data_IF_321931424306
#
_entry.id   IF_321931424306
#
_cell.length_a   1.000
_cell.length_b   1.000
_cell.length_c   1.000
_cell.angle_alpha   90.00
_cell.angle_beta   90.00
_cell.angle_gamma   90.00
#
_symmetry.space_group_name_H-M   'P 1'
#
loop_
_entity.id
_entity.type
_entity.pdbx_description
1 polymer ?
#
# COMPACT_ATOMS: atom_id res chain seq x y z
N UNK A 1 -25.80 -13.09 33.06
CA UNK A 1 -26.28 -11.78 32.44
C UNK A 1 -25.03 -11.10 32.07
N UNK A 2 -24.85 -12.11 30.85
CA UNK A 2 -23.87 -11.27 30.54
C UNK A 2 -24.12 -11.28 28.24
N UNK A 3 -24.97 -10.80 28.01
CA UNK A 3 -25.11 -10.29 27.28
C UNK A 3 -25.61 -9.47 26.19
N UNK A 4 -25.52 -7.89 27.38
CA UNK A 4 -25.50 -6.81 26.88
C UNK A 4 -24.82 -5.65 26.23
N UNK A 5 -23.45 -6.10 26.18
CA UNK A 5 -22.66 -5.27 25.67
C UNK A 5 -22.17 -5.13 24.11
N UNK A 6 -22.37 -6.29 23.38
CA UNK A 6 -22.34 -6.54 21.72
C UNK A 6 -23.45 -5.39 20.55
N UNK A 7 -24.47 -5.21 21.12
CA UNK A 7 -25.25 -4.17 20.57
C UNK A 7 -24.86 -2.67 20.35
N UNK A 8 -23.93 -2.42 21.38
CA UNK A 8 -23.76 -0.50 21.21
C UNK A 8 -22.26 -0.31 20.30
N UNK A 9 -21.47 -1.39 19.87
CA UNK A 9 -20.06 -1.33 18.76
C UNK A 9 -20.97 -1.33 17.27
N UNK A 10 -22.16 -1.81 16.85
CA UNK A 10 -22.38 -1.27 15.46
C UNK A 10 -22.72 0.13 15.32
N UNK A 11 -23.39 0.50 15.67
CA UNK A 11 -23.84 1.81 15.29
C UNK A 11 -23.57 2.60 14.86
N UNK A 12 -21.23 3.21 14.87
CA UNK A 12 -21.65 4.03 13.96
C UNK A 12 -21.22 3.11 12.27
N UNK A 13 -21.12 1.98 12.15
CA UNK A 13 -20.22 1.93 11.08
C UNK A 13 -21.79 1.83 10.34
N UNK A 14 -23.25 1.03 10.84
CA UNK A 14 -24.51 0.99 10.64
C UNK A 14 -24.67 2.02 10.01
N UNK A 15 -24.73 3.43 10.16
CA UNK A 15 -24.94 4.81 10.14
C UNK A 15 -23.93 5.16 8.96
N UNK A 16 -22.56 4.83 8.67
CA UNK A 16 -21.99 5.23 7.86
C UNK A 16 -22.30 4.43 6.25
N UNK A 17 -22.70 3.30 6.46
CA UNK A 17 -23.23 2.82 5.23
C UNK A 17 -24.50 3.05 4.28
N UNK A 18 -25.48 3.81 5.56
CA UNK A 18 -26.48 4.69 4.67
C UNK A 18 -26.03 5.99 4.27
N UNK A 19 -25.52 6.65 5.02
CA UNK A 19 -24.60 7.66 4.62
C UNK A 19 -23.83 7.55 3.31
N UNK A 20 -23.18 6.69 2.93
CA UNK A 20 -22.12 6.67 1.91
C UNK A 20 -22.70 5.53 0.63
N UNK A 21 -23.67 5.69 0.61
CA UNK A 21 -24.82 4.97 -0.66
C UNK A 21 -24.16 5.15 -1.23
N UNK A 22 -23.51 5.12 -2.59
CA UNK A 22 -22.80 5.31 -3.63
C UNK A 22 -24.28 5.19 -4.63
N UNK A 23 -24.49 6.12 -5.51
CA UNK A 23 -25.11 6.21 -6.53
C UNK A 23 -25.47 4.90 -7.81
N UNK A 24 -26.61 4.10 -7.37
CA UNK A 24 -26.09 3.05 -8.37
C UNK A 24 -25.53 2.87 -9.93
N UNK A 25 -26.40 4.52 -10.32
CA UNK A 25 -25.24 4.90 -11.26
C UNK A 25 -23.69 4.72 -11.26
N UNK A 26 -23.15 5.27 -10.31
CA UNK A 26 -21.69 5.59 -10.33
C UNK A 26 -21.38 3.96 -9.96
N UNK A 27 -21.74 2.64 -9.33
CA UNK A 27 -21.80 1.33 -9.37
C UNK A 27 -21.42 1.04 -10.55
N UNK A 28 -22.33 1.55 -11.70
CA UNK A 28 -22.42 1.07 -13.15
C UNK A 28 -21.00 1.51 -13.94
N UNK A 29 -20.33 2.52 -13.19
CA UNK A 29 -18.73 2.80 -13.59
C UNK A 29 -17.90 1.94 -13.25
N UNK A 30 -18.09 1.08 -12.37
CA UNK A 30 -17.54 0.26 -11.87
C UNK A 30 -17.06 -0.99 -12.32
N UNK A 31 -18.29 -1.19 -13.28
CA UNK A 31 -18.75 -2.74 -13.93
C UNK A 31 -17.48 -2.67 -15.33
N UNK A 32 -16.78 -1.56 -15.91
CA UNK A 32 -16.17 -1.33 -17.17
C UNK A 32 -14.58 -1.18 -16.68
N UNK A 33 -13.32 -2.45 -16.55
CA UNK A 33 -12.62 -2.87 -16.73
C UNK A 33 -11.96 -3.71 -15.66
N UNK A 34 -11.99 -4.69 -15.81
CA UNK A 34 -11.27 -6.12 -15.22
C UNK A 34 -10.40 -6.18 -15.21
N UNK A 35 -9.47 -5.39 -16.25
CA UNK A 35 -8.55 -5.72 -17.15
C UNK A 35 -7.28 -4.97 -16.87
N UNK A 36 -6.35 -6.27 -16.47
CA UNK A 36 -4.48 -6.05 -16.49
C UNK A 36 -3.73 -5.38 -16.19
N UNK A 37 -3.69 -4.07 -15.24
CA UNK A 37 -3.09 -2.70 -15.40
C UNK A 37 -1.16 -3.35 -14.85
N UNK A 38 -0.47 -2.38 -16.14
CA UNK A 38 0.17 -2.48 -16.15
C UNK A 38 1.05 -3.77 -16.63
N UNK A 39 0.44 -4.98 -17.23
CA UNK A 39 0.51 -5.55 -18.17
C UNK A 39 1.23 -5.42 -19.38
N UNK A 40 2.47 -6.17 -19.74
CA UNK A 40 2.47 -5.53 -21.37
C UNK A 40 1.94 -5.48 -22.19
N UNK A 41 1.03 -6.73 -22.56
CA UNK A 41 -0.17 -6.82 -23.19
C UNK A 41 -1.77 -5.70 -23.04
N UNK A 42 -1.63 -5.15 -21.99
CA UNK A 42 -2.63 -4.24 -21.66
C UNK A 42 -1.89 -2.48 -22.34
N UNK A 43 -1.21 -2.67 -21.52
CA UNK A 43 0.05 -1.04 -21.88
C UNK A 43 -0.42 -1.15 -23.87
N UNK A 44 0.23 -2.09 -24.17
CA UNK A 44 0.80 -2.62 -25.87
C UNK A 44 -1.07 -2.38 -26.92
N UNK A 45 -1.90 -2.67 -26.12
CA UNK A 45 -3.56 -3.16 -26.64
C UNK A 45 -4.45 -2.06 -26.16
N UNK A 46 -4.19 -0.73 -25.34
CA UNK A 46 -4.39 0.37 -24.79
C UNK A 46 -3.74 1.73 -24.76
N UNK A 47 -2.86 1.57 -25.96
CA UNK A 47 -1.20 2.65 -25.18
C UNK A 47 -2.18 4.23 -24.71
N UNK A 48 -3.13 4.81 -26.04
CA UNK A 48 -4.05 5.78 -25.54
C UNK A 48 -4.61 5.98 -24.79
N UNK A 49 -4.98 5.23 -24.21
CA UNK A 49 -6.16 5.34 -22.35
C UNK A 49 -5.39 4.79 -21.47
N UNK A 50 -3.72 4.60 -21.74
CA UNK A 50 -2.94 4.45 -20.28
C UNK A 50 -1.95 5.61 -20.72
N UNK A 51 -1.78 6.32 -21.56
CA UNK A 51 -1.20 7.50 -21.71
C UNK A 51 -2.26 8.79 -21.20
N UNK A 52 -3.63 8.77 -21.44
CA UNK A 52 -4.48 9.43 -20.61
C UNK A 52 -4.82 9.28 -19.23
N UNK A 53 -4.28 8.27 -18.84
CA UNK A 53 -4.88 7.83 -17.31
C UNK A 53 -3.83 8.40 -16.53
N UNK A 54 -2.11 8.24 -17.36
CA UNK A 54 -0.95 8.48 -16.38
C UNK A 54 -1.22 10.01 -16.47
N UNK A 55 -1.54 10.57 -17.53
CA UNK A 55 -2.04 12.38 -17.20
C UNK A 55 -2.49 13.00 -16.46
N UNK A 56 -3.37 12.12 -15.75
CA UNK A 56 -4.23 12.55 -14.48
C UNK A 56 -2.94 12.17 -13.08
N UNK A 57 -2.39 11.57 -13.12
CA UNK A 57 -1.02 11.79 -12.11
C UNK A 57 0.43 12.56 -12.52
N UNK A 58 -0.28 13.60 -13.18
CA UNK A 58 0.98 14.47 -14.40
C UNK A 58 2.19 13.75 -14.39
N UNK A 59 2.65 12.38 -14.89
CA UNK A 59 3.20 11.73 -14.86
C UNK A 59 4.02 12.41 -16.68
N UNK A 60 5.40 12.66 -16.60
CA UNK A 60 5.86 13.10 -17.85
C UNK A 60 6.28 12.66 -18.38
N UNK A 61 6.34 12.53 -20.00
CA UNK A 61 6.59 11.97 -21.23
C UNK A 61 6.60 10.66 -21.22
N UNK A 62 5.02 10.54 -20.86
CA UNK A 62 3.91 9.13 -21.03
C UNK A 62 4.19 8.41 -22.21
N UNK A 63 4.03 9.36 -23.02
CA UNK A 63 3.87 8.81 -24.89
C UNK A 63 5.03 8.26 -25.13
N UNK A 64 6.51 8.84 -24.68
CA UNK A 64 7.88 8.33 -25.26
C UNK A 64 8.61 7.36 -23.89
N UNK A 65 7.78 6.73 -23.12
CA UNK A 65 7.73 6.25 -22.04
C UNK A 65 7.12 4.61 -22.26
N UNK A 66 6.33 4.85 -22.69
CA UNK A 66 5.01 3.78 -22.84
C UNK A 66 5.58 3.52 -24.42
N UNK A 67 5.79 4.00 -25.30
CA UNK A 67 5.95 3.59 -26.68
C UNK A 67 7.47 3.18 -26.51
N UNK A 68 8.22 3.37 -25.77
CA UNK A 68 9.79 2.76 -25.36
C UNK A 68 9.13 1.37 -24.79
N UNK A 69 8.24 0.66 -23.78
CA UNK A 69 8.08 -0.26 -23.42
C UNK A 69 7.36 -1.26 -24.19
N UNK A 70 6.43 -0.43 -25.35
CA UNK A 70 5.94 -1.15 -26.53
C UNK A 70 6.96 -1.57 -27.20
N UNK A 71 7.76 -0.69 -27.48
CA UNK A 71 9.07 -1.39 -28.39
C UNK A 71 9.86 -2.55 -27.77
N UNK A 72 10.53 -2.60 -26.66
CA UNK A 72 10.97 -3.77 -25.54
C UNK A 72 10.45 -4.33 -25.64
N UNK A 73 9.14 -4.99 -25.51
CA UNK A 73 8.23 -5.69 -25.65
C UNK A 73 8.08 -6.10 -27.04
N UNK A 74 7.80 -5.85 -27.95
CA UNK A 74 8.05 -6.05 -29.23
C UNK A 74 9.28 -6.77 -29.47
N UNK A 75 10.25 -6.30 -29.48
CA UNK A 75 11.89 -7.34 -29.50
C UNK A 75 12.14 -7.93 -28.13
N UNK A 76 11.31 -7.86 -27.03
CA UNK A 76 11.18 -9.76 -26.46
C UNK A 76 10.82 -10.80 -27.44
N UNK A 77 9.70 -10.47 -27.44
CA UNK A 77 8.98 -11.38 -28.58
C UNK A 77 8.93 -11.71 -29.66
N UNK A 78 9.98 -11.16 -30.28
CA UNK A 78 10.60 -11.72 -31.22
C UNK A 78 12.06 -12.57 -30.94
N UNK A 79 12.47 -12.10 -29.90
CA UNK A 79 13.78 -12.85 -29.24
C UNK A 79 13.35 -14.02 -28.63
N UNK A 80 11.79 -14.30 -28.43
CA UNK A 80 11.45 -15.30 -27.62
C UNK A 80 10.89 -16.52 -28.69
N UNK A 81 10.41 -16.12 -29.87
CA UNK A 81 10.40 -16.62 -30.94
C UNK A 81 11.66 -17.36 -31.52
N UNK A 82 12.58 -16.66 -31.55
CA UNK A 82 13.58 -17.08 -32.38
C UNK A 82 14.09 -17.68 -31.70
N UNK A 83 14.27 -17.85 -30.14
CA UNK A 83 14.62 -19.16 -29.15
C UNK A 83 14.39 -20.29 -29.20
N UNK A 84 12.26 -19.96 -29.22
CA UNK A 84 11.73 -21.04 -29.39
C UNK A 84 12.02 -22.04 -31.00
N UNK A 85 11.87 -21.01 -32.14
CA UNK A 85 12.26 -21.62 -33.21
C UNK A 85 13.16 -22.52 -33.21
N UNK A 86 14.65 -22.09 -32.82
CA UNK A 86 16.34 -22.58 -32.67
C UNK A 86 15.77 -24.09 -32.20
N UNK A 87 14.89 -24.02 -31.08
CA UNK A 87 15.39 -24.96 -29.78
C UNK A 87 14.19 -26.18 -30.35
N UNK A 88 13.28 -25.85 -31.35
CA UNK A 88 12.15 -26.65 -31.63
C UNK A 88 13.41 -27.26 -33.09
N UNK A 89 14.08 -26.79 -33.67
CA UNK A 89 14.99 -27.13 -34.42
C UNK A 89 16.52 -28.18 -34.17
N UNK A 90 16.73 -27.90 -33.11
CA UNK A 90 17.54 -28.57 -31.91
C UNK A 90 16.97 -29.60 -32.30
N UNK A 91 15.67 -30.29 -31.30
CA UNK A 91 14.87 -31.02 -31.14
C UNK A 91 15.00 -32.00 -32.19
N UNK A 92 14.05 -31.39 -33.32
CA UNK A 92 13.71 -32.45 -34.58
C UNK A 92 14.80 -32.59 -34.89
N UNK A 93 16.56 -32.17 -34.81
CA UNK A 93 17.65 -32.88 -35.62
C UNK A 93 17.85 -33.75 -34.60
N UNK A 94 17.78 -33.79 -33.57
CA UNK A 94 18.45 -34.68 -32.47
C UNK A 94 17.37 -35.83 -32.58
N UNK A 95 15.96 -36.05 -32.88
CA UNK A 95 15.49 -37.36 -33.41
C UNK A 95 16.22 -38.14 -34.22
N UNK A 96 16.25 -36.85 -35.28
CA UNK A 96 16.59 -37.28 -36.68
C UNK A 96 18.38 -38.34 -36.68
N UNK A 97 18.95 -37.89 -35.81
CA UNK A 97 20.15 -38.03 -35.17
C UNK A 97 19.73 -39.62 -34.56
N UNK A 98 18.72 -39.50 -33.93
CA UNK A 98 18.93 -40.92 -33.18
C UNK A 98 18.51 -41.92 -34.56
N UNK A 99 17.90 -41.81 -34.99
CA UNK A 99 17.03 -42.96 -36.58
C UNK A 99 18.21 -42.73 -37.29
N UNK A 100 19.39 -42.10 -37.60
CA UNK A 100 20.24 -42.41 -38.83
C UNK A 100 21.60 -42.98 -37.95
N UNK A 101 21.38 -43.52 -36.38
CA UNK A 101 22.11 -43.96 -36.13
C UNK A 101 21.93 -45.36 -35.94
N UNK A 102 20.70 -45.53 -35.84
CA UNK A 102 20.01 -47.16 -35.30
C UNK A 102 19.90 -47.59 -36.88
N UNK A 103 20.08 -46.77 -38.26
CA UNK A 103 19.77 -47.20 -39.44
C UNK A 103 21.71 -47.24 -39.83
N UNK A 104 22.16 -47.27 -39.03
CA UNK A 104 23.83 -47.41 -39.23
C UNK A 104 24.52 -46.46 -39.90
N UNK A 105 23.89 -44.76 -40.25
CA UNK A 105 24.20 -44.02 -41.25
C UNK A 105 24.89 -43.02 -40.72
N UNK A 106 26.53 -43.25 -39.93
CA UNK A 106 27.15 -42.70 -39.16
C UNK A 106 27.54 -41.40 -39.91
N UNK A 107 27.76 -41.40 -40.84
CA UNK A 107 28.66 -39.83 -41.78
C UNK A 107 27.25 -38.85 -41.47
N UNK A 108 26.22 -39.57 -41.83
CA UNK A 108 25.04 -38.52 -42.38
C UNK A 108 24.73 -37.91 -40.34
N UNK A 109 24.81 -39.24 -39.57
CA UNK A 109 24.41 -38.13 -38.29
C UNK A 109 25.46 -37.59 -37.58
N UNK A 110 26.79 -37.33 -38.03
CA UNK A 110 27.91 -37.08 -37.66
C UNK A 110 28.13 -35.32 -38.37
N UNK A 111 27.32 -35.19 -39.24
CA UNK A 111 27.10 -34.24 -39.94
C UNK A 111 25.69 -33.10 -38.90
N UNK A 112 24.85 -33.99 -38.98
CA UNK A 112 23.35 -33.49 -37.96
C UNK A 112 24.47 -32.82 -36.88
N UNK A 113 25.02 -33.70 -36.07
CA UNK A 113 25.61 -33.37 -34.83
C UNK A 113 26.40 -32.17 -34.72
N UNK A 114 26.58 -31.68 -35.70
CA UNK A 114 28.12 -30.54 -35.63
C UNK A 114 26.66 -29.09 -36.00
N UNK A 115 25.61 -29.69 -36.86
CA UNK A 115 24.37 -28.45 -36.62
C UNK A 115 23.95 -28.73 -35.67
N UNK A 116 23.53 -29.58 -34.76
CA UNK A 116 22.77 -29.32 -33.57
C UNK A 116 24.19 -28.50 -33.01
N UNK A 117 25.09 -29.12 -32.43
CA UNK A 117 25.95 -27.77 -31.40
C UNK A 117 26.58 -26.64 -31.76
N UNK A 118 25.58 -25.84 -33.44
CA UNK A 118 25.83 -24.52 -33.66
C UNK A 118 24.55 -24.22 -32.97
N UNK A 119 22.82 -24.67 -33.42
CA UNK A 119 22.01 -24.33 -33.02
C UNK A 119 22.15 -24.16 -31.53
N UNK A 120 22.68 -25.09 -30.51
CA UNK A 120 22.68 -25.03 -29.55
C UNK A 120 23.94 -23.84 -28.35
N UNK A 121 24.92 -23.55 -29.66
CA UNK A 121 25.24 -21.87 -29.23
C UNK A 121 24.25 -20.93 -29.30
N UNK A 122 24.01 -20.79 -30.96
CA UNK A 122 22.60 -19.73 -31.15
C UNK A 122 21.63 -19.87 -29.71
N UNK A 123 21.06 -21.12 -29.27
CA UNK A 123 20.12 -20.84 -28.61
C UNK A 123 20.75 -20.28 -27.04
N UNK A 124 22.03 -20.57 -26.80
CA UNK A 124 22.63 -19.67 -25.60
C UNK A 124 22.34 -18.15 -25.85
N UNK A 125 22.96 -18.14 -26.97
CA UNK A 125 23.06 -16.68 -27.11
C UNK A 125 21.67 -15.66 -27.44
N UNK A 126 20.64 -16.20 -28.22
CA UNK A 126 19.83 -16.05 -28.02
C UNK A 126 18.71 -16.29 -26.79
N UNK A 127 19.03 -16.34 -25.39
CA UNK A 127 18.99 -16.59 -24.21
C UNK A 127 19.18 -15.75 -23.52
N UNK A 128 20.66 -15.37 -23.74
CA UNK A 128 21.42 -14.17 -23.09
C UNK A 128 20.76 -12.44 -23.63
N UNK A 129 20.25 -12.75 -24.91
CA UNK A 129 19.73 -11.41 -25.59
C UNK A 129 18.13 -11.44 -24.79
N UNK A 130 17.57 -12.59 -24.72
CA UNK A 130 15.91 -12.48 -24.13
C UNK A 130 16.30 -11.81 -22.43
N UNK A 131 16.91 -12.52 -22.23
CA UNK A 131 17.20 -11.99 -20.60
C UNK A 131 17.93 -10.42 -20.62
N UNK A 132 18.50 -10.13 -21.41
CA UNK A 132 19.13 -8.53 -21.61
C UNK A 132 17.67 -7.39 -22.01
N UNK A 133 17.25 -8.31 -22.71
CA UNK A 133 15.62 -7.48 -23.44
C UNK A 133 14.88 -7.31 -22.10
N UNK A 134 14.39 -8.28 -20.82
CA UNK A 134 13.63 -8.66 -19.88
C UNK A 134 14.21 -7.53 -18.76
N UNK A 135 15.78 -7.79 -18.45
CA UNK A 135 15.86 -6.79 -17.61
C UNK A 135 15.82 -5.00 -18.20
N UNK A 136 15.88 -4.92 -19.82
CA UNK A 136 15.78 -3.32 -19.86
C UNK A 136 14.20 -2.96 -19.80
N UNK A 137 13.47 -3.95 -20.07
CA UNK A 137 11.39 -3.97 -19.72
C UNK A 137 11.72 -3.59 -18.58
N UNK A 138 12.10 -4.22 -17.44
CA UNK A 138 11.72 -4.49 -15.84
C UNK A 138 12.33 -2.70 -15.47
N UNK A 139 13.38 -2.53 -16.20
CA UNK A 139 14.17 -0.95 -15.84
C UNK A 139 13.35 -0.20 -16.22
N UNK A 140 12.71 0.02 -17.77
CA UNK A 140 11.74 0.46 -17.83
C UNK A 140 10.14 0.60 -16.60
N UNK A 141 9.68 -0.41 -16.94
CA UNK A 141 8.39 -0.50 -16.16
C UNK A 141 8.20 -0.17 -15.07
N UNK A 142 9.50 0.20 -14.20
CA UNK A 142 9.11 -0.05 -13.16
C UNK A 142 9.14 1.66 -12.60
N UNK A 143 9.19 2.44 -13.41
CA UNK A 143 9.73 3.92 -13.39
C UNK A 143 7.95 4.62 -14.15
N UNK A 144 7.00 3.83 -14.46
CA UNK A 144 5.68 3.71 -14.53
C UNK A 144 5.06 3.67 -13.33
N UNK A 145 4.21 4.90 -13.33
CA UNK A 145 3.17 4.60 -11.86
C UNK A 145 2.01 3.79 -12.22
N UNK A 146 1.58 3.23 -10.68
CA UNK A 146 -0.20 2.66 -11.51
C UNK A 146 -1.06 3.42 -12.21
N UNK A 147 -2.02 3.02 -12.86
CA UNK A 147 -2.77 3.58 -13.23
C UNK A 147 -4.00 4.06 -12.32
N UNK A 148 -4.42 5.53 -12.68
CA UNK A 148 -4.95 6.12 -11.47
C UNK A 148 -6.73 5.81 -11.80
N UNK A 149 -7.56 5.01 -11.25
CA UNK A 149 -8.78 5.17 -11.77
C UNK A 149 -10.20 6.26 -12.10
N UNK A 150 -10.83 5.81 -12.62
CA UNK A 150 -11.64 7.36 -13.92
C UNK A 150 -12.75 8.00 -12.83
N UNK A 151 -12.39 7.88 -11.67
CA UNK A 151 -13.31 8.66 -10.33
C UNK A 151 -12.10 9.52 -10.35
N UNK A 152 -10.76 9.46 -10.17
CA UNK A 152 -10.07 10.27 -9.84
C UNK A 152 -9.68 11.43 -10.46
N UNK A 153 -9.84 12.57 -9.36
CA UNK A 153 -9.94 13.91 -9.73
C UNK A 153 -8.86 14.52 -10.46
N UNK A 154 -8.86 15.25 -11.49
CA UNK A 154 -7.99 15.84 -11.66
C UNK A 154 -7.03 16.91 -11.05
N UNK A 155 -5.94 17.00 -10.73
CA UNK A 155 -5.33 17.88 -10.00
C UNK A 155 -3.53 17.70 -9.72
N UNK A 156 -3.23 18.51 -9.25
CA UNK A 156 -2.20 18.68 -9.14
C UNK A 156 -1.18 18.51 -7.67
N UNK A 157 -2.04 19.20 -6.75
CA UNK A 157 -1.18 19.54 -5.45
C UNK A 157 -2.80 19.14 -4.59
N UNK A 158 -2.18 19.04 -2.97
CA UNK A 158 -3.16 18.06 -2.03
C UNK A 158 -4.70 19.00 -2.31
N UNK A 159 -4.15 20.64 -2.24
CA UNK A 159 -5.39 21.91 -2.10
C UNK A 159 -6.67 20.82 -3.38
N UNK A 160 -6.08 20.06 -4.28
CA UNK A 160 -7.03 20.27 -5.30
C UNK A 160 -7.55 18.59 -4.95
N UNK A 161 -7.81 17.80 -3.68
CA UNK A 161 -8.53 16.65 -2.79
C UNK A 161 -9.45 17.32 -2.94
N UNK A 162 -10.66 16.37 -3.27
CA UNK A 162 -12.10 16.26 -3.26
C UNK A 162 -12.45 16.41 -1.88
N UNK A 163 -12.91 16.95 -0.61
CA UNK A 163 -13.45 16.58 0.56
C UNK A 163 -15.12 16.05 0.27
N UNK A 164 -15.00 14.37 0.60
CA UNK A 164 -15.88 13.48 0.52
C UNK A 164 -17.19 13.24 1.55
N UNK A 165 -16.05 13.32 2.53
CA UNK A 165 -17.36 13.68 3.69
C UNK A 165 -17.07 14.32 5.03
N UNK A 166 -17.51 14.82 5.81
CA UNK A 166 -16.74 15.67 7.32
C UNK A 166 -17.92 14.88 8.27
N UNK A 167 -17.38 15.36 9.49
CA UNK A 167 -18.12 14.23 10.70
C UNK A 167 -17.35 15.34 11.68
N UNK A 168 -18.51 15.49 12.99
CA UNK A 168 -18.11 16.21 14.09
C UNK A 168 -18.15 17.91 14.04
N UNK A 169 -18.07 18.01 15.13
CA UNK A 169 -17.84 19.48 15.59
C UNK A 169 -16.38 19.94 16.21
N UNK A 170 -16.19 20.68 15.69
CA UNK A 170 -14.13 21.68 15.74
C UNK A 170 -14.83 22.31 17.55
N UNK A 171 -13.52 21.32 17.93
CA UNK A 171 -14.12 21.96 19.67
C UNK A 171 -13.77 23.52 20.14
N UNK A 172 -13.93 24.23 20.42
CA UNK A 172 -13.36 25.52 20.88
C UNK A 172 -13.05 25.33 22.35
N UNK A 173 -11.81 25.70 21.78
CA UNK A 173 -10.59 25.30 23.52
C UNK A 173 -10.72 26.97 24.29
N UNK A 174 -10.62 26.16 25.57
CA UNK A 174 -10.40 27.68 26.64
C UNK A 174 -8.70 28.68 25.97
N UNK A 175 -8.92 29.88 26.77
CA UNK A 175 -8.09 30.72 26.73
C UNK A 175 -6.60 30.05 26.53
N UNK A 176 -6.67 29.82 27.25
CA UNK A 176 -4.93 28.70 28.21
C UNK A 176 -4.47 27.69 27.10
N UNK A 177 -4.90 27.21 26.18
CA UNK A 177 -5.14 25.66 25.83
C UNK A 177 -4.02 26.25 24.87
N UNK A 178 -3.32 24.93 24.85
CA UNK A 178 -1.95 24.61 24.50
C UNK A 178 -2.15 23.77 22.89
N UNK A 179 -0.61 23.80 22.03
CA UNK A 179 -0.34 22.62 21.04
C UNK A 179 0.12 21.73 21.83
N UNK A 180 -0.20 20.54 21.20
CA UNK A 180 0.00 19.00 21.52
C UNK A 180 1.62 18.80 22.58
N UNK A 181 2.75 19.19 21.93
CA UNK A 181 4.03 19.33 22.14
C UNK A 181 4.54 19.84 23.71
N UNK A 182 3.77 21.00 23.98
CA UNK A 182 3.52 21.96 25.10
C UNK A 182 3.00 21.06 26.01
N UNK A 183 1.78 20.79 25.62
CA UNK A 183 0.75 19.68 26.86
C UNK A 183 1.79 18.50 27.03
N UNK A 184 2.87 17.67 26.40
CA UNK A 184 3.38 16.94 26.47
C UNK A 184 4.39 16.58 27.46
N UNK A 185 4.85 18.04 27.62
CA UNK A 185 5.93 18.45 28.48
C UNK A 185 5.26 18.83 29.61
N UNK A 186 4.43 19.71 29.87
CA UNK A 186 3.62 19.39 31.10
C UNK A 186 2.90 18.86 32.02
N UNK A 187 2.70 17.39 31.42
CA UNK A 187 2.08 16.29 31.85
C UNK A 187 3.07 15.42 31.76
N UNK A 188 4.21 15.52 31.39
CA UNK A 188 5.23 14.63 31.54
C UNK A 188 5.11 13.25 30.31
N UNK A 189 4.28 13.48 29.37
CA UNK A 189 3.86 12.54 28.07
C UNK A 189 4.83 11.83 27.52
N UNK A 190 5.99 12.96 26.75
CA UNK A 190 6.39 12.90 25.71
C UNK A 190 7.53 13.34 25.98
N UNK A 191 8.85 13.06 25.91
CA UNK A 191 10.30 13.58 25.96
C UNK A 191 10.85 13.18 24.79
N UNK A 192 10.76 14.63 23.68
CA UNK A 192 11.45 14.74 22.32
C UNK A 192 13.13 14.73 22.82
N UNK A 193 13.40 15.70 23.94
CA UNK A 193 14.93 15.76 24.25
C UNK A 193 15.60 14.62 24.52
N UNK A 194 15.10 13.93 25.09
CA UNK A 194 15.26 12.45 25.53
C UNK A 194 15.35 11.62 24.17
N UNK A 195 14.49 11.98 23.42
CA UNK A 195 14.73 11.23 21.81
C UNK A 195 15.68 11.36 20.98
N UNK A 196 16.15 12.41 21.31
CA UNK A 196 17.40 13.17 20.23
C UNK A 196 18.83 12.58 20.79
N UNK A 197 18.68 12.82 22.44
CA UNK A 197 19.74 12.33 22.94
C UNK A 197 19.90 10.52 22.84
N UNK A 198 19.27 10.13 22.64
CA UNK A 198 19.24 8.28 22.15
C UNK A 198 19.08 8.45 20.84
N UNK A 199 18.55 8.70 19.80
CA UNK A 199 19.08 8.57 18.49
C UNK A 199 18.99 9.79 17.86
N UNK A 200 18.42 11.12 17.86
CA UNK A 200 18.25 12.06 17.15
C UNK A 200 16.60 12.53 16.83
N UNK A 201 16.71 13.38 16.47
CA UNK A 201 15.24 14.17 15.84
C UNK A 201 14.54 13.33 15.29
N UNK A 202 12.91 13.54 15.83
CA UNK A 202 11.99 12.68 14.91
C UNK A 202 11.79 11.24 15.92
N UNK A 203 12.82 11.05 17.28
CA UNK A 203 12.38 9.64 17.72
C UNK A 203 11.64 10.29 18.94
N UNK A 204 10.69 10.52 19.39
CA UNK A 204 9.83 10.80 20.85
C UNK A 204 9.67 9.31 21.96
N UNK A 205 10.27 9.98 23.29
CA UNK A 205 10.30 8.66 24.17
C UNK A 205 8.83 8.67 24.79
N UNK A 206 7.52 8.18 24.45
CA UNK A 206 6.61 8.25 25.44
C UNK A 206 6.92 7.89 27.28
N UNK A 207 5.89 8.20 27.78
CA UNK A 207 6.43 8.03 29.58
C UNK A 207 5.34 8.30 29.74
N UNK A 208 5.77 7.39 31.61
CA UNK A 208 4.17 7.40 32.14
C UNK A 208 2.60 6.98 31.14
N UNK A 209 1.44 7.97 31.84
CA UNK A 209 0.14 8.32 31.25
C UNK A 209 0.23 7.86 29.14
N UNK A 210 1.16 9.05 28.84
CA UNK A 210 1.72 9.24 27.27
C UNK A 210 1.47 7.68 27.10
N UNK A 211 2.63 7.33 27.45
CA UNK A 211 3.33 5.21 26.88
C UNK A 211 2.02 4.38 27.10
N UNK A 212 1.29 4.37 27.65
CA UNK A 212 0.03 4.22 28.45
C UNK A 212 -1.11 4.17 27.41
N UNK A 213 -1.44 5.90 27.06
CA UNK A 213 -2.19 5.88 26.10
C UNK A 213 -2.00 5.40 24.32
N UNK A 214 -0.82 5.68 24.17
CA UNK A 214 0.19 4.71 23.12
C UNK A 214 -0.25 3.46 23.16
N UNK A 215 -0.07 2.83 24.08
CA UNK A 215 -0.49 1.42 23.85
C UNK A 215 -1.82 1.02 23.99
N UNK A 216 -2.31 1.96 24.72
CA UNK A 216 -4.28 1.89 25.10
C UNK A 216 -4.82 1.85 23.14
N UNK A 217 -4.43 3.01 22.79
CA UNK A 217 -4.65 3.00 21.19
C UNK A 217 -4.11 2.10 20.51
N UNK A 218 -2.79 1.51 20.48
CA UNK A 218 -2.33 -0.22 19.64
C UNK A 218 -4.10 -1.23 20.27
N UNK A 219 -4.40 -1.78 21.09
CA UNK A 219 -4.99 -2.38 21.63
C UNK A 219 -6.25 -1.94 21.34
N UNK A 220 -7.15 -1.24 21.15
CA UNK A 220 -8.04 -0.47 21.01
C UNK A 220 -8.16 -0.53 19.53
N UNK A 221 -7.60 -0.34 18.46
CA UNK A 221 -7.45 -0.55 16.95
C UNK A 221 -7.38 -1.60 16.54
N UNK A 222 -6.30 -2.60 17.08
CA UNK A 222 -6.26 -4.22 16.88
C UNK A 222 -7.56 -4.83 17.06
N UNK A 223 -8.49 -5.22 18.10
CA UNK A 223 -9.29 -5.41 18.69
C UNK A 223 -10.55 -4.84 17.60
N UNK A 224 -10.60 -3.73 18.18
CA UNK A 224 -11.38 -3.31 16.59
C UNK A 224 -11.27 -4.18 15.38
N UNK A 225 -10.26 -4.00 14.59
CA UNK A 225 -10.24 -4.61 12.98
C UNK A 225 -10.19 -6.96 13.78
N UNK A 226 -10.22 -6.73 14.61
CA UNK A 226 -10.00 -8.28 14.82
C UNK A 226 -11.80 -8.61 14.67
N UNK A 227 -12.39 -7.70 15.55
CA UNK A 227 -14.15 -7.82 15.57
C UNK A 227 -14.70 -7.52 14.23
N UNK A 228 -14.19 -6.89 13.74
CA UNK A 228 -14.39 -6.27 12.14
C UNK A 228 -13.75 -8.10 10.98
N UNK A 229 -13.88 -8.49 11.73
CA UNK A 229 -13.29 -10.05 10.74
C UNK A 229 -11.66 -10.10 10.18
N UNK A 230 -10.83 -8.86 10.89
CA UNK A 230 -9.24 -8.90 10.35
C UNK A 230 -8.65 -9.92 10.85
N UNK A 231 -7.46 -10.73 10.40
CA UNK A 231 -6.81 -11.73 10.98
C UNK A 231 -5.22 -11.13 11.63
N UNK A 232 -5.25 -11.31 12.80
CA UNK A 232 -3.81 -10.26 13.29
C UNK A 232 -2.80 -11.23 12.87
N UNK A 233 -1.85 -10.53 12.44
CA UNK A 233 -0.60 -10.70 12.13
C UNK A 233 0.50 -9.59 12.83
N UNK A 234 1.39 -10.74 13.35
CA UNK A 234 2.68 -10.06 14.00
C UNK A 234 3.93 -10.00 12.84
N UNK A 235 4.28 -9.29 11.75
CA UNK A 235 4.92 -9.41 11.04
C UNK A 235 6.69 -8.67 11.52
N UNK A 236 7.95 -9.49 10.77
CA UNK A 236 8.94 -8.50 10.54
C UNK A 236 9.15 -7.01 10.63
N UNK A 237 9.79 -6.11 10.76
CA UNK A 237 9.81 -5.19 11.18
C UNK A 237 11.39 -4.82 10.18
N UNK A 238 11.77 -5.68 10.10
CA UNK A 238 12.99 -5.84 8.67
C UNK A 238 12.43 -6.39 7.76
N UNK A 239 12.60 -6.03 6.38
CA UNK A 239 12.14 -7.03 4.66
C UNK A 239 13.22 -6.74 4.22
N UNK A 240 13.40 -7.90 3.54
CA UNK A 240 14.62 -7.78 2.19
C UNK A 240 14.00 -7.32 0.96
N UNK A 241 14.84 -7.18 -0.21
CA UNK A 241 14.55 -6.40 -0.98
C UNK A 241 13.50 -6.98 -2.04
N UNK A 242 13.00 -8.11 -2.38
CA UNK A 242 12.06 -8.55 -3.06
C UNK A 242 10.77 -7.78 -1.96
N UNK A 243 10.42 -7.88 -0.92
CA UNK A 243 9.28 -7.02 -0.10
C UNK A 243 8.88 -6.15 -0.23
N UNK A 244 9.99 -5.09 -0.54
CA UNK A 244 10.24 -3.88 -0.80
C UNK A 244 10.14 -3.33 -2.06
N UNK A 245 10.45 -4.09 -3.32
CA UNK A 245 9.48 -4.22 -4.39
C UNK A 245 8.64 -4.89 -5.13
N UNK A 246 7.63 -5.64 -3.95
CA UNK A 246 6.50 -6.09 -4.41
C UNK A 246 5.27 -5.46 -4.20
N UNK A 247 5.77 -4.09 -2.70
CA UNK A 247 4.67 -3.69 -2.22
C UNK A 247 5.31 -2.03 -3.15
N UNK A 248 5.92 -1.80 -3.80
CA UNK A 248 6.41 -0.69 -4.90
C UNK A 248 7.39 0.75 -4.41
N UNK A 249 7.76 -0.01 -3.18
CA UNK A 249 8.72 0.92 -2.04
C UNK A 249 9.96 1.06 -2.73
N UNK A 250 10.13 0.04 -3.50
CA UNK A 250 11.35 -0.35 -4.31
C UNK A 250 11.19 -0.12 -5.52
N UNK A 251 11.98 0.51 -6.15
CA UNK A 251 13.24 1.27 -5.59
C UNK A 251 12.88 2.93 -5.22
N UNK A 252 13.59 2.58 -3.98
CA UNK A 252 13.45 4.19 -3.34
C UNK A 252 14.00 5.85 -3.50
N UNK A 253 12.70 5.95 -4.82
CA UNK A 253 13.06 7.30 -5.26
C UNK A 253 13.53 8.29 -4.63
N UNK A 254 12.40 8.03 -3.38
CA UNK A 254 12.41 9.24 -2.46
C UNK A 254 13.62 9.49 -1.67
N UNK A 255 13.95 8.40 -1.13
CA UNK A 255 15.16 7.88 -0.30
C UNK A 255 15.02 7.97 0.90
N UNK A 256 13.61 7.65 1.12
CA UNK A 256 12.61 7.48 2.67
C UNK A 256 12.87 6.01 3.36
N UNK A 257 13.58 5.13 2.68
CA UNK A 257 13.76 3.71 3.50
C UNK A 257 15.18 3.57 4.27
N UNK A 258 14.75 3.52 5.51
CA UNK A 258 16.11 3.35 6.29
C UNK A 258 16.57 1.83 5.63
N UNK A 259 17.91 1.46 5.30
CA UNK A 259 18.65 0.46 5.02
C UNK A 259 19.57 0.10 5.30
N UNK A 260 20.16 -1.28 6.40
CA UNK A 260 20.93 -2.41 6.79
C UNK A 260 22.25 -2.14 6.22
N UNK A 261 22.71 -1.70 6.02
CA UNK A 261 23.25 -2.64 4.30
C UNK A 261 24.49 -3.67 4.77
N UNK A 262 24.64 -4.17 6.09
CA UNK A 262 25.57 -5.20 6.02
C UNK A 262 24.92 -6.99 5.34
N UNK A 263 23.46 -6.56 6.43
CA UNK A 263 22.30 -7.42 6.14
C UNK A 263 21.56 -7.32 4.75
N UNK A 264 21.82 -6.14 3.92
CA UNK A 264 20.88 -5.94 3.46
C UNK A 264 19.61 -6.11 3.17
N UNK A 265 19.01 -5.54 4.32
CA UNK A 265 17.65 -5.74 4.44
C UNK A 265 17.08 -3.92 4.44
N UNK A 266 15.58 -3.77 5.19
CA UNK A 266 15.34 -2.38 5.21
C UNK A 266 14.17 -2.62 6.38
N UNK A 267 14.26 -1.18 6.84
CA UNK A 267 13.36 -0.66 8.25
C UNK A 267 11.86 -0.90 7.39
N UNK A 268 10.52 -1.38 7.42
CA UNK A 268 9.63 -1.23 6.85
C UNK A 268 8.96 0.57 7.25
N UNK A 269 8.94 1.26 6.09
CA UNK A 269 8.24 2.25 6.53
C UNK A 269 6.38 2.09 6.92
N UNK A 270 5.98 0.90 6.55
CA UNK A 270 4.52 1.01 6.65
C UNK A 270 4.51 -0.96 7.00
N UNK A 271 3.56 -1.23 7.85
CA UNK A 271 3.42 -3.25 7.82
C UNK A 271 3.07 -3.37 6.85
N UNK A 272 2.07 -2.59 5.91
CA UNK A 272 1.62 -3.11 4.35
C UNK A 272 2.59 -3.62 3.84
N UNK A 273 4.23 -3.93 3.88
CA UNK A 273 5.04 -4.12 3.27
C UNK A 273 5.02 -5.60 3.85
N UNK A 274 5.30 -5.94 4.81
CA UNK A 274 5.50 -7.44 5.31
C UNK A 274 4.20 -8.15 4.73
N UNK A 275 3.13 -7.56 5.48
CA UNK A 275 1.68 -8.13 5.62
C UNK A 275 1.30 -8.32 4.19
N UNK A 276 0.71 -7.62 3.27
CA UNK A 276 1.09 -7.88 1.95
C UNK A 276 1.89 -8.84 1.08
N UNK A 277 3.24 -8.89 1.46
CA UNK A 277 3.76 -10.09 1.04
C UNK A 277 3.83 -11.35 1.77
N UNK A 278 3.52 -11.52 2.43
CA UNK A 278 2.54 -13.05 3.15
C UNK A 278 2.41 -13.39 1.63
N UNK A 279 1.72 -13.26 0.86
CA UNK A 279 1.15 -13.35 -0.57
C UNK A 279 1.66 -13.95 -1.87
N UNK A 280 3.19 -13.42 -1.56
CA UNK A 280 4.00 -13.11 -2.42
C UNK A 280 4.26 -14.75 -2.66
N UNK A 281 4.07 -14.83 -4.52
CA UNK A 281 4.52 -16.23 -5.00
C UNK A 281 2.79 -17.12 -4.81
N UNK A 282 1.94 -17.06 -3.88
CA UNK A 282 0.52 -17.85 -3.71
C UNK A 282 -0.40 -17.49 -4.86
N UNK A 283 -0.96 -18.78 -4.99
CA UNK A 283 -1.81 -18.93 -5.69
C UNK A 283 -3.09 -19.45 -4.92
N UNK A 284 -4.02 -18.22 -4.80
CA UNK A 284 -5.44 -18.04 -3.94
C UNK A 284 -6.46 -19.26 -4.82
N UNK A 285 -7.67 -19.09 -3.35
CA UNK A 285 -8.75 -20.06 -4.22
C UNK A 285 -9.50 -18.74 -4.25
N UNK A 286 -10.42 -18.37 -5.58
CA UNK A 286 -11.11 -17.68 -5.62
C UNK A 286 -12.37 -16.86 -4.46
N UNK A 287 -12.75 -18.82 -3.29
CA UNK A 287 -13.03 -18.89 -2.32
C UNK A 287 -13.28 -17.85 -1.26
N UNK A 288 -11.44 -18.09 -0.99
CA UNK A 288 -11.16 -17.27 0.21
C UNK A 288 -11.18 -15.78 0.18
N UNK A 289 -11.69 -15.22 -1.25
CA UNK A 289 -11.90 -13.89 -1.37
C UNK A 289 -12.54 -13.03 -1.08
N UNK A 290 -12.81 -11.78 -0.04
CA UNK A 290 -11.45 -11.25 0.30
C UNK A 290 -10.76 -11.89 1.42
N UNK A 291 -9.37 -11.74 1.50
CA UNK A 291 -8.57 -12.05 2.81
C UNK A 291 -8.50 -10.80 3.30
N UNK A 292 -8.58 -10.66 4.50
CA UNK A 292 -8.09 -9.59 5.79
C UNK A 292 -7.46 -9.35 6.37
N UNK A 293 -6.75 -8.74 6.58
CA UNK A 293 -5.04 -9.10 7.74
C UNK A 293 -5.08 -7.85 8.43
N UNK A 294 -4.95 -7.74 9.75
CA UNK A 294 -4.24 -6.13 10.64
C UNK A 294 -3.26 -6.78 11.34
N UNK A 295 -2.53 -5.89 11.68
CA UNK A 295 -1.45 -5.48 12.13
C UNK A 295 -0.66 -4.48 12.88
N UNK A 296 -0.18 -4.52 13.70
CA UNK A 296 0.57 -3.32 14.72
C UNK A 296 2.38 -3.66 14.78
N UNK A 297 2.78 -2.05 13.94
CA UNK A 297 4.39 -2.44 13.76
C UNK A 297 4.46 -0.69 13.81
N UNK A 298 5.64 -0.45 14.66
CA UNK A 298 6.97 0.94 14.57
C UNK A 298 6.84 0.72 12.80
N UNK A 299 6.99 1.86 12.47
CA UNK A 299 7.05 2.09 10.92
C UNK A 299 8.20 3.04 10.99
N UNK A 300 9.17 3.13 10.11
CA UNK A 300 10.27 3.94 9.65
C UNK A 300 10.76 4.91 8.44
N UNK A 301 10.99 6.22 8.81
CA UNK A 301 10.75 6.79 7.43
C UNK A 301 11.89 7.78 7.38
N UNK A 302 12.25 8.05 6.60
CA UNK A 302 13.97 9.21 6.44
C UNK A 302 12.90 10.56 6.50
N UNK A 303 12.41 10.76 6.30
CA UNK A 303 11.64 12.00 6.11
C UNK A 303 12.66 13.00 5.23
N UNK A 304 13.15 12.74 4.39
CA UNK A 304 13.99 13.20 3.48
C UNK A 304 13.37 14.51 3.24
N UNK A 305 14.03 15.52 3.39
CA UNK A 305 13.64 16.68 2.20
C UNK A 305 12.61 17.50 3.13
N UNK A 306 11.99 17.34 4.65
CA UNK A 306 11.12 18.12 5.72
C UNK A 306 11.69 18.65 6.41
N UNK A 307 11.10 19.70 6.24
CA UNK A 307 11.58 20.89 7.31
C UNK A 307 11.27 21.80 7.98
N UNK A 308 11.12 23.03 9.15
CA UNK A 308 10.44 23.63 9.40
C UNK A 308 9.15 23.46 10.50
N UNK A 309 8.44 24.00 10.64
CA UNK A 309 7.23 24.14 11.52
C UNK A 309 6.28 22.65 11.12
N UNK A 310 6.30 21.84 10.26
CA UNK A 310 5.78 20.30 9.98
C UNK A 310 6.59 19.30 10.67
N UNK A 311 7.30 19.73 10.61
CA UNK A 311 8.31 18.33 12.22
C UNK A 311 8.06 18.62 13.39
N UNK A 312 7.90 19.62 14.21
CA UNK A 312 7.51 20.10 15.23
C UNK A 312 6.66 19.16 15.96
N UNK A 313 6.85 18.26 17.00
CA UNK A 313 5.95 17.56 17.75
C UNK A 313 5.94 16.23 17.29
N UNK A 314 4.84 15.60 17.27
CA UNK A 314 4.13 14.38 17.09
C UNK A 314 3.68 15.22 15.02
N UNK A 315 3.63 15.61 14.32
CA UNK A 315 3.24 15.89 13.52
C UNK A 315 3.93 15.24 12.25
N UNK A 316 5.20 14.74 12.18
CA UNK A 316 6.96 14.31 11.66
C UNK A 316 7.49 13.52 11.96
N UNK A 317 7.64 11.97 11.82
CA UNK A 317 8.81 11.42 12.96
C UNK A 317 8.80 10.20 11.67
N UNK A 318 10.11 9.99 12.10
CA UNK A 318 11.27 9.33 11.76
C UNK A 318 10.83 7.53 12.05
N UNK A 319 10.35 7.82 13.62
CA UNK A 319 9.62 6.23 14.43
C UNK A 319 8.25 6.53 14.53
N UNK A 320 7.42 6.16 14.33
CA UNK A 320 5.99 5.78 14.62
C UNK A 320 5.43 4.60 14.54
N UNK A 321 3.78 4.12 15.27
CA UNK A 321 3.63 3.34 15.56
C UNK A 321 2.16 3.52 14.50
N UNK A 322 2.27 2.14 13.97
CA UNK A 322 0.68 1.90 13.63
C UNK A 322 0.02 0.86 13.09
N UNK A 323 -1.13 1.06 13.28
CA UNK A 323 -2.05 -0.32 13.07
C UNK A 323 -2.35 -0.30 11.55
N UNK A 324 -1.97 -1.10 10.85
CA UNK A 324 -2.49 -1.19 9.27
C UNK A 324 -3.34 -2.18 9.07
N UNK A 325 -4.31 -2.35 8.25
CA UNK A 325 -5.49 -3.16 7.54
C UNK A 325 -4.99 -3.35 5.88
N UNK A 326 -4.89 -4.62 5.89
CA UNK A 326 -4.35 -5.22 4.64
C UNK A 326 -5.64 -5.68 4.18
N UNK A 327 -6.09 -6.15 2.41
CA UNK A 327 -6.94 -7.27 1.53
C UNK A 327 -5.98 -7.35 0.27
N UNK A 328 -6.46 -8.73 0.56
CA UNK A 328 -6.59 -9.69 -0.89
C UNK A 328 -7.77 -9.56 -1.82
N UNK A 329 -8.37 -9.36 -2.38
CA UNK A 329 -9.43 -8.78 -2.67
C UNK A 329 -9.53 -9.29 -4.62
N UNK A 330 -10.75 -10.26 -4.54
CA UNK A 330 -11.41 -10.39 -6.32
C UNK A 330 -11.52 -9.25 -6.95
N UNK A 331 -11.00 -8.72 -7.96
CA UNK A 331 -11.05 -7.62 -8.87
C UNK A 331 -12.61 -7.12 -8.81
N UNK A 332 -13.63 -7.68 -9.29
CA UNK A 332 -14.58 -7.24 -9.63
C UNK A 332 -15.34 -6.65 -8.26
N UNK A 333 -14.69 -7.12 -6.80
CA UNK A 333 -15.85 -6.46 -5.83
C UNK A 333 -14.20 -5.34 -5.08
N UNK A 334 -13.29 -5.29 -5.59
CA UNK A 334 -12.24 -4.38 -4.62
C UNK A 334 -12.38 -2.83 -4.42
N UNK A 335 -13.31 -2.26 -4.82
CA UNK A 335 -13.64 -0.95 -4.62
C UNK A 335 -14.82 -0.81 -3.59
N UNK A 336 -16.10 -1.70 -3.46
CA UNK A 336 -16.75 -1.91 -3.02
C UNK A 336 -15.62 -1.97 -1.46
N UNK A 337 -14.78 -2.97 -1.63
CA UNK A 337 -14.05 -3.01 -0.62
C UNK A 337 -13.26 -2.26 -0.39
N UNK A 338 -12.86 -1.11 -0.45
CA UNK A 338 -11.97 0.03 -0.89
C UNK A 338 -13.14 1.08 0.02
N UNK A 339 -14.71 1.06 -0.43
CA UNK A 339 -15.30 2.08 0.85
C UNK A 339 -16.06 0.98 2.45
N UNK A 340 -15.74 0.08 2.34
CA UNK A 340 -16.06 -0.77 3.30
C UNK A 340 -14.62 -0.25 4.11
N UNK A 341 -13.39 -0.32 3.72
CA UNK A 341 -12.23 0.03 4.65
C UNK A 341 -12.43 1.39 4.96
N UNK A 342 -12.59 2.37 3.88
CA UNK A 342 -12.66 3.60 4.39
C UNK A 342 -13.86 4.01 5.37
N UNK A 343 -14.98 3.17 5.27
CA UNK A 343 -15.82 3.27 5.94
C UNK A 343 -15.74 2.76 7.90
N UNK A 344 -14.95 1.80 7.86
CA UNK A 344 -14.40 0.98 9.00
C UNK A 344 -12.89 2.31 9.69
N UNK A 345 -12.54 2.63 8.93
CA UNK A 345 -11.50 3.79 9.52
C UNK A 345 -11.95 5.04 9.85
N UNK A 346 -13.32 5.19 8.97
CA UNK A 346 -14.06 6.70 9.39
C UNK A 346 -14.72 6.36 11.43
N UNK A 347 -14.98 4.76 11.45
CA UNK A 347 -15.94 4.84 12.71
C UNK A 347 -15.13 4.46 13.61
N UNK A 348 -13.56 4.40 13.43
CA UNK A 348 -12.92 4.39 14.72
C UNK A 348 -12.68 5.29 15.41
N UNK A 349 -12.79 6.82 14.23
CA UNK A 349 -12.44 8.47 14.47
C UNK A 349 -13.86 8.66 14.98
N UNK A 350 -14.93 8.55 14.93
CA UNK A 350 -16.04 8.51 15.46
C UNK A 350 -15.99 8.05 16.58
N UNK A 351 -15.76 6.87 17.15
CA UNK A 351 -15.50 6.29 18.33
C UNK A 351 -14.35 6.90 19.16
N UNK A 352 -13.42 7.74 18.53
CA UNK A 352 -12.79 8.64 19.42
C UNK A 352 -13.23 10.02 19.58
N UNK A 353 -14.52 10.37 18.92
CA UNK A 353 -15.04 11.59 19.23
C UNK A 353 -13.94 12.83 18.60
N UNK A 354 -13.29 12.41 17.49
CA UNK A 354 -12.84 13.20 16.71
C UNK A 354 -13.16 13.84 15.75
N UNK A 355 -13.60 15.06 15.60
CA UNK A 355 -13.84 15.93 14.17
C UNK A 355 -12.62 15.70 12.98
N UNK A 356 -13.67 15.10 11.89
CA UNK A 356 -12.66 14.29 10.88
C UNK A 356 -13.34 14.55 9.64
N UNK A 357 -12.23 14.82 8.46
CA UNK A 357 -12.66 14.66 7.32
C UNK A 357 -12.22 13.39 6.54
N UNK A 358 -12.86 13.00 5.20
CA UNK A 358 -12.42 12.41 4.26
C UNK A 358 -12.03 12.87 2.64
N UNK A 359 -10.84 12.95 2.48
CA UNK A 359 -10.44 13.50 1.18
C UNK A 359 -10.18 12.28 -0.03
N UNK A 360 -10.87 12.43 -1.48
CA UNK A 360 -10.18 11.53 -2.06
C UNK A 360 -9.58 12.50 -2.93
N UNK A 361 -8.31 11.64 -3.15
CA UNK A 361 -7.02 12.30 -3.70
C UNK A 361 -7.01 12.31 -5.01
N UNK A 362 -6.48 13.76 -5.70
CA UNK A 362 -6.37 13.85 -7.09
C UNK A 362 -5.49 13.63 -7.66
N UNK A 363 -4.79 13.17 -8.54
CA UNK A 363 -4.07 12.29 -9.16
C UNK A 363 -2.62 13.03 -9.25
N UNK A 364 -2.14 14.35 -8.59
CA UNK A 364 -1.06 15.47 -8.45
C UNK A 364 -0.75 14.52 -6.89
N UNK A 365 -1.44 14.60 -6.23
CA UNK A 365 -1.49 14.03 -4.41
C UNK A 365 -1.16 12.09 -4.16
N UNK A 366 -1.96 11.49 -5.24
CA UNK A 366 -1.78 9.91 -5.16
C UNK A 366 -0.37 9.32 -5.52
N UNK A 367 -0.04 8.66 -4.58
CA UNK A 367 1.16 7.51 -4.51
C UNK A 367 0.95 6.98 -6.02
N UNK A 368 2.38 7.14 -5.84
CA UNK A 368 2.91 5.87 -7.50
C UNK A 368 2.39 5.19 -7.76
N UNK A 369 1.90 3.95 -6.65
CA UNK A 369 1.73 2.35 -6.67
C UNK A 369 0.15 2.56 -6.73
N UNK A 370 -0.66 3.38 -6.34
CA UNK A 370 -2.16 3.11 -5.60
C UNK A 370 -3.36 3.92 -7.30
N UNK A 371 -4.31 3.40 -7.32
CA UNK A 371 -5.13 3.59 -8.40
C UNK A 371 -6.31 4.51 -7.63
N UNK A 372 -6.55 4.57 -6.52
CA UNK A 372 -7.56 5.26 -6.08
C UNK A 372 -7.27 5.35 -4.48
N UNK A 373 -6.93 6.51 -3.99
CA UNK A 373 -7.11 6.60 -2.31
C UNK A 373 -7.75 7.88 -1.74
N UNK A 374 -8.39 7.43 -0.71
CA UNK A 374 -9.20 8.06 0.47
C UNK A 374 -8.20 8.53 1.85
N UNK A 375 -7.55 9.76 1.88
CA UNK A 375 -7.04 10.45 3.24
C UNK A 375 -8.10 11.13 3.76
N UNK A 376 -7.95 10.33 5.37
CA UNK A 376 -8.99 10.99 6.46
C UNK A 376 -7.96 11.79 7.16
N UNK A 377 -8.43 13.27 7.85
CA UNK A 377 -8.20 14.30 8.12
C UNK A 377 -8.21 14.61 9.87
N UNK A 378 -7.94 14.44 10.97
CA UNK A 378 -8.31 15.23 11.92
C UNK A 378 -7.92 16.82 12.10
N UNK A 379 -9.08 17.51 12.82
CA UNK A 379 -8.31 18.89 13.42
C UNK A 379 -7.45 18.52 14.69
N UNK A 380 -7.09 19.15 14.32
CA UNK A 380 -5.78 19.79 15.62
C UNK A 380 -6.47 21.12 15.97
N UNK A 381 -7.05 21.65 16.95
CA UNK A 381 -7.69 22.72 17.99
C UNK A 381 -6.83 23.71 18.36
N UNK A 382 -5.69 22.89 18.33
CA UNK A 382 -4.40 24.02 19.09
C UNK A 382 -3.88 24.98 17.73
N UNK A 383 -3.10 23.73 16.82
CA UNK A 383 -2.52 24.08 15.63
C UNK A 383 -3.07 24.61 14.69
N UNK A 384 -4.81 24.56 14.47
CA UNK A 384 -5.48 25.50 13.77
C UNK A 384 -5.43 24.67 12.35
N UNK A 385 -5.33 23.38 12.28
CA UNK A 385 -5.63 22.13 10.86
C UNK A 385 -5.73 21.43 10.72
N UNK A 386 -6.09 20.74 9.86
CA UNK A 386 -6.22 19.55 9.26
C UNK A 386 -5.08 18.43 9.63
N UNK A 387 -4.31 17.55 9.94
CA UNK A 387 -3.37 16.31 10.25
C UNK A 387 -4.44 14.97 9.71
N UNK A 388 -3.51 14.54 8.73
CA UNK A 388 -3.75 13.30 7.94
C UNK A 388 -3.34 12.31 8.94
N UNK A 389 -4.31 11.37 9.36
CA UNK A 389 -4.29 10.11 10.30
C UNK A 389 -4.36 8.85 9.71
N UNK A 390 -4.91 8.92 8.15
CA UNK A 390 -5.29 7.10 7.17
C UNK A 390 -4.98 7.66 6.31
N UNK A 391 -4.35 6.88 5.29
CA UNK A 391 -4.40 6.56 4.04
C UNK A 391 -5.00 5.37 3.58
N UNK A 392 -6.06 5.08 2.99
CA UNK A 392 -6.66 3.86 2.53
C UNK A 392 -6.99 3.45 1.22
N UNK A 393 -6.18 3.02 0.31
CA UNK A 393 -5.88 2.91 -0.75
C UNK A 393 -6.17 1.19 -1.74
N UNK A 394 -6.60 1.22 -2.87
CA UNK A 394 -6.57 0.66 -3.69
C UNK A 394 -5.40 0.29 -5.18
N UNK A 395 -4.84 -0.82 -4.69
CA UNK A 395 -3.48 -0.96 -5.72
C UNK A 395 -3.64 -1.91 -6.93
N UNK A 396 -5.10 -1.89 -7.10
CA UNK A 396 -5.53 -2.58 -8.18
C UNK A 396 -4.70 -4.40 -8.37
N UNK A 397 -4.27 -4.11 -9.80
CA UNK A 397 -3.03 -5.36 -9.96
C UNK A 397 -1.95 -4.84 -9.46
N UNK A 398 -1.52 -3.46 -9.64
CA UNK A 398 -0.21 -3.06 -9.51
C UNK A 398 0.87 -4.14 -8.76
N UNK A 399 0.39 -4.23 -7.01
CA UNK A 399 1.17 -4.71 -6.06
C UNK A 399 1.12 -6.39 -6.81
N UNK A 400 0.01 -6.99 -6.68
CA UNK A 400 -0.31 -8.16 -6.86
C UNK A 400 0.76 -8.73 -8.16
N UNK A 401 0.97 -8.13 -9.33
CA UNK A 401 1.20 -8.51 -10.26
C UNK A 401 2.98 -8.26 -9.58
N UNK A 402 3.46 -7.68 -9.27
CA UNK A 402 5.05 -7.86 -8.34
C UNK A 402 5.07 -9.11 -7.91
N UNK A 403 4.10 -8.91 -6.97
CA UNK A 403 4.12 -9.85 -6.11
C UNK A 403 3.93 -11.71 -6.67
N UNK A 404 3.26 -11.57 -7.68
CA UNK A 404 2.78 -12.50 -8.42
C UNK A 404 1.78 -13.60 -7.54
N UNK A 405 1.23 -12.60 -6.59
CA UNK A 405 -0.29 -13.30 -6.28
C UNK A 405 -1.24 -13.07 -7.06
N UNK A 406 -1.81 -14.57 -6.96
CA UNK A 406 -3.04 -14.54 -8.23
C UNK A 406 -4.26 -15.60 -7.32
N UNK A 407 -5.60 -15.56 -7.73
CA UNK A 407 -6.13 -16.41 -7.72
C UNK A 407 -6.46 -17.73 -8.83
N UNK A 408 -7.28 -18.60 -8.68
CA UNK A 408 -7.63 -19.63 -9.41
C UNK A 408 -9.21 -19.16 -9.79
N UNK A 409 -9.57 -18.99 -10.51
CA UNK A 409 -11.27 -18.94 -11.09
C UNK A 409 -12.02 -20.14 -10.91
N UNK A 410 -13.56 -20.20 -11.09
CA UNK A 410 -14.14 -21.35 -10.97
C UNK A 410 -13.91 -22.59 -12.48
N UNK A 411 -13.25 -21.61 -13.29
CA UNK A 411 -13.30 -22.04 -14.49
C UNK A 411 -11.74 -22.65 -14.37
N UNK A 412 -10.75 -22.58 -13.39
CA UNK A 412 -9.27 -23.46 -13.03
C UNK A 412 -8.45 -22.07 -13.77
N UNK A 413 -8.80 -21.18 -14.40
CA UNK A 413 -7.69 -19.52 -14.71
C UNK A 413 -7.19 -19.59 -13.67
N UNK A 414 -5.81 -18.51 -13.47
CA UNK A 414 -5.31 -18.30 -12.89
C UNK A 414 -5.44 -16.65 -12.94
N UNK A 415 -5.62 -16.16 -12.05
CA UNK A 415 -5.75 -14.29 -12.28
C UNK A 415 -5.21 -13.47 -11.66
N UNK A 416 -4.66 -12.22 -11.78
CA UNK A 416 -4.20 -11.27 -10.72
C UNK A 416 -5.34 -10.92 -9.67
N UNK A 417 -5.08 -11.47 -8.57
CA UNK A 417 -6.20 -10.52 -7.65
C UNK A 417 -5.83 -9.18 -7.42
N UNK A 418 -6.24 -8.18 -6.65
CA UNK A 418 -6.49 -7.12 -6.23
C UNK A 418 -5.67 -6.72 -5.20
N UNK A 419 -4.69 -5.48 -4.57
CA UNK A 419 -4.22 -5.56 -3.62
C UNK A 419 -4.56 -4.04 -2.47
N UNK A 420 -5.27 -4.15 -1.40
CA UNK A 420 -5.68 -3.10 -0.67
C UNK A 420 -5.07 -2.76 0.61
N UNK A 421 -5.02 -1.54 1.43
CA UNK A 421 -4.13 -1.55 2.42
C UNK A 421 -4.67 0.18 2.75
N UNK A 422 -4.61 -0.06 4.27
CA UNK A 422 -5.18 1.57 5.54
C UNK A 422 -4.94 1.29 6.34
N UNK A 423 -4.69 2.76 6.94
CA UNK A 423 -4.13 2.66 8.05
C UNK A 423 -4.67 3.45 9.22
N UNK A 424 -5.28 1.53 9.83
CA UNK A 424 -6.49 2.27 11.02
C UNK A 424 -5.34 1.98 12.45
N UNK A 425 -4.69 3.58 13.16
CA UNK A 425 -4.73 4.21 12.07
C UNK A 425 -3.49 4.38 12.64
N UNK A 426 -2.52 5.88 12.40
CA UNK A 426 -1.15 6.56 12.56
C UNK A 426 -1.33 7.38 13.81
N UNK A 427 -0.90 5.86 15.23
CA UNK A 427 -0.85 6.94 16.42
C UNK A 427 -0.19 8.55 16.84
N UNK A 428 0.68 8.81 16.41
CA UNK A 428 1.13 9.97 16.75
C UNK A 428 0.11 11.15 16.40
N UNK A 429 -0.41 11.30 14.96
CA UNK A 429 -0.92 12.10 14.66
C UNK A 429 -2.60 12.02 15.50
N UNK A 430 -2.75 10.49 15.72
CA UNK A 430 -3.87 10.95 16.82
C UNK A 430 -3.43 10.61 17.73
N UNK A 431 -2.91 10.29 18.91
CA UNK A 431 -2.11 10.99 19.89
C UNK A 431 -2.11 12.69 20.08
N UNK A 432 -1.09 13.38 19.13
CA UNK A 432 -1.62 14.59 19.09
C UNK A 432 -3.25 15.67 19.06
N UNK A 433 -3.43 14.86 18.39
CA UNK A 433 -5.35 15.22 18.55
C UNK A 433 -6.38 15.23 19.54
N UNK A 434 -5.98 13.85 20.08
CA UNK A 434 -6.71 13.78 21.35
C UNK A 434 -6.36 14.56 22.41
N UNK A 435 -4.91 14.96 22.78
CA UNK A 435 -4.22 15.62 23.39
C UNK A 435 -4.57 17.16 23.27
N UNK A 436 -5.11 17.29 21.68
CA UNK A 436 -5.64 19.16 22.03
C UNK A 436 -6.36 19.20 21.92
N UNK A 437 -7.47 18.29 21.52
CA UNK A 437 -9.36 18.40 21.50
C UNK A 437 -9.80 18.16 22.70
N UNK A 438 -8.86 17.32 23.29
CA UNK A 438 -9.64 17.16 24.61
C UNK A 438 -9.14 17.75 26.07
N UNK A 439 -8.21 18.79 25.94
CA UNK A 439 -7.79 19.60 26.75
C UNK A 439 -8.59 20.32 27.61
N UNK A 440 -8.95 20.50 28.89
CA UNK A 440 -9.75 21.47 29.55
C UNK A 440 -8.80 22.20 30.86
N UNK A 441 -9.54 23.33 31.04
CA UNK A 441 -8.48 24.03 32.13
C UNK A 441 -7.80 22.95 33.25
N UNK A 442 -8.55 21.63 33.67
CA UNK A 442 -8.13 21.04 34.78
C UNK A 442 -7.47 19.69 34.25
N UNK A 443 -6.58 19.52 33.11
CA UNK A 443 -6.05 18.23 32.02
C UNK A 443 -7.01 18.06 31.26
N UNK A 444 -6.52 17.08 30.85
CA UNK A 444 -7.29 16.40 29.03
C UNK A 444 -7.68 15.16 29.35
N UNK A 445 -9.15 15.25 28.66
CA UNK A 445 -9.88 13.80 29.07
C UNK A 445 -9.63 13.23 27.76
N UNK A 446 -9.92 11.80 28.70
CA UNK A 446 -9.77 10.82 27.92
C UNK A 446 -10.90 10.23 27.28
N UNK A 447 -11.38 9.56 25.77
CA UNK A 447 -12.62 9.41 25.13
C UNK A 447 -12.75 7.93 25.82
N UNK A 448 -14.28 8.00 26.20
CA UNK A 448 -14.90 7.12 27.11
C UNK A 448 -14.45 5.58 26.65
N UNK A 449 -14.14 5.41 24.96
CA UNK A 449 -13.76 3.97 24.66
C UNK A 449 -12.48 3.79 24.67
N UNK A 450 -11.70 4.55 25.28
CA UNK A 450 -10.12 4.36 25.38
C UNK A 450 -10.21 4.09 27.15
N UNK A 451 -10.85 4.75 28.06
CA UNK A 451 -10.82 4.49 29.55
C UNK A 451 -10.29 3.38 29.96
N UNK A 452 -11.47 1.80 29.25
CA UNK A 452 -11.21 0.62 29.68
C UNK A 452 -9.58 0.31 29.56
N UNK A 453 -8.72 0.65 28.20
CA UNK A 453 -7.49 0.08 28.30
C UNK A 453 -6.91 1.22 28.88
N UNK A 454 -6.79 2.59 28.63
CA UNK A 454 -5.80 3.19 29.72
C UNK A 454 -5.82 2.95 31.44
N UNK A 455 -7.17 3.02 31.69
CA UNK A 455 -7.66 2.43 33.46
C UNK A 455 -7.73 3.30 33.89
N UNK A 456 -7.69 4.94 33.23
CA UNK A 456 -7.80 6.42 33.79
C UNK A 456 -8.42 6.87 32.76
N UNK A 457 -9.60 8.23 33.06
CA UNK A 457 -10.36 8.98 32.50
C UNK A 457 -9.78 10.42 32.45
N UNK A 458 -8.84 10.75 32.48
CA UNK A 458 -8.28 11.81 32.59
C UNK A 458 -6.92 12.01 33.15
N UNK A 459 -5.78 12.82 32.10
CA UNK A 459 -4.53 13.27 32.45
C UNK A 459 -4.47 14.93 33.52
N UNK A 460 -4.39 14.73 34.36
CA UNK A 460 -3.80 16.01 34.98
C UNK A 460 -2.92 15.95 36.28
#
# INVERSE_FOLDING_TARGET
MIFGGLFYFLRPYEFLKESFRVPQQALNLFTQSTTNMLQLNYIRDNKDEVIKRLSVKNFKDADTIIQQVIDLDNSRKAAQKQADDTKAEANTLARQIGELMKTGKKEEAEQLKAKTAELKNTEKTLDDKLKNIEQEVQKVLVTVPNLPHGSVPAGKTPEDNAVVFEHGTVPVLHAAAQPHWELAAKYDLIDFELGVKLTGAGFPVYKGKGARLQRALINFFLDRATAKGYNEVQPPIVVNEDSGYGTGQLPDKEGQMYHVGIDNLYLIPTAEVPITNIYRDVILKESDLPIKNCGYTPCFRREAGSYGKDVRGLNRLHQFDKVEIVQIAHPATSYEVLEDMRNYVASLLMELELPFRTLKLCGGDMSFASALTYDMEVWSAAQQRWLEVSSVSNFETFQTNRLKCRYRDEKGKTQLAHSLNGSALALPRIVAALLENNQTENGIRIPKVLIPYCGFDSIA
#
